data_IF_719017200278
#
_entry.id   IF_719017200278
#
_cell.length_a   1.000
_cell.length_b   1.000
_cell.length_c   1.000
_cell.angle_alpha   90.00
_cell.angle_beta   90.00
_cell.angle_gamma   90.00
#
_symmetry.space_group_name_H-M   'P 1'
#
loop_
_entity.id
_entity.type
_entity.pdbx_description
1 polymer ?
#
# COMPACT_ATOMS: atom_id res chain seq x y z
N UNK A 1 -6.64 6.55 17.08
CA UNK A 1 -6.89 6.55 15.79
C UNK A 1 -5.26 6.98 15.31
N UNK A 2 -5.23 8.50 15.78
CA UNK A 2 -3.75 9.16 14.88
C UNK A 2 -2.39 8.07 15.42
N UNK A 3 -2.07 7.96 16.56
CA UNK A 3 -1.32 7.28 16.48
C UNK A 3 -0.90 6.24 15.91
N UNK A 4 -2.02 4.93 15.57
CA UNK A 4 -2.09 4.32 15.22
C UNK A 4 -2.13 4.45 13.29
N UNK A 5 -2.42 5.32 12.69
CA UNK A 5 -2.24 5.86 11.64
C UNK A 5 -1.34 6.48 11.16
N UNK A 6 -0.40 7.29 12.36
CA UNK A 6 0.81 7.49 12.13
C UNK A 6 1.93 6.46 11.84
N UNK A 7 1.62 5.02 13.08
CA UNK A 7 2.63 4.25 12.75
C UNK A 7 2.41 3.65 11.09
N UNK A 8 1.29 3.23 11.08
CA UNK A 8 0.59 2.65 9.79
C UNK A 8 1.65 3.95 8.58
N UNK A 9 1.52 5.25 8.29
CA UNK A 9 1.81 5.95 7.79
C UNK A 9 3.73 5.70 7.43
N UNK A 10 4.41 5.28 8.73
CA UNK A 10 5.83 4.82 9.01
C UNK A 10 6.23 3.36 7.79
N UNK A 11 5.23 2.62 8.49
CA UNK A 11 5.21 0.90 7.87
C UNK A 11 5.29 1.52 6.66
N UNK A 12 4.32 2.48 5.87
CA UNK A 12 3.92 2.54 4.67
C UNK A 12 5.51 2.22 3.29
N UNK A 13 6.19 3.69 4.50
CA UNK A 13 7.29 4.00 3.88
C UNK A 13 8.11 3.00 3.43
N UNK A 14 8.37 1.99 4.88
CA UNK A 14 9.42 0.88 4.51
C UNK A 14 8.57 -0.01 3.74
N UNK A 15 7.29 -0.42 4.10
CA UNK A 15 7.24 -0.99 2.53
C UNK A 15 6.95 -0.86 1.27
N UNK A 16 6.70 0.60 1.27
CA UNK A 16 6.92 0.97 -0.75
C UNK A 16 8.68 0.64 -1.11
N UNK A 17 9.54 1.25 0.21
CA UNK A 17 10.83 1.22 -0.14
C UNK A 17 11.49 -0.85 -0.51
N UNK A 18 10.70 -0.81 0.53
CA UNK A 18 10.96 -2.64 0.23
C UNK A 18 10.45 -3.08 -1.62
N UNK A 19 9.60 -2.70 -1.50
CA UNK A 19 9.00 -3.11 -3.04
C UNK A 19 9.31 -2.56 -4.32
N UNK A 20 10.29 -1.40 -4.06
CA UNK A 20 11.08 -0.62 -4.98
C UNK A 20 12.18 -1.85 -5.55
N UNK A 21 12.59 -3.23 -4.94
CA UNK A 21 13.58 -3.96 -5.41
C UNK A 21 12.67 -4.60 -6.46
N UNK A 22 11.17 -4.95 -6.77
CA UNK A 22 10.84 -5.34 -7.82
C UNK A 22 11.10 -4.85 -8.90
N UNK A 23 11.46 -3.97 -9.06
CA UNK A 23 11.87 -3.05 -10.43
C UNK A 23 13.48 -3.42 -10.52
N UNK A 24 14.04 -4.02 -10.16
CA UNK A 24 15.58 -4.29 -10.30
C UNK A 24 15.23 -5.56 -11.44
N UNK A 25 16.22 -5.30 -12.55
CA UNK A 25 16.53 -6.26 -13.40
C UNK A 25 17.42 -7.05 -13.22
N UNK A 26 17.35 -8.45 -11.71
CA UNK A 26 18.27 -9.26 -11.64
C UNK A 26 17.15 -10.30 -11.39
N UNK A 27 16.20 -11.03 -12.10
CA UNK A 27 15.35 -11.85 -11.96
C UNK A 27 14.53 -12.31 -10.00
N UNK A 28 14.17 -11.36 -9.62
CA UNK A 28 13.66 -10.99 -8.55
C UNK A 28 14.67 -11.34 -7.08
N UNK A 29 15.89 -11.76 -7.48
CA UNK A 29 17.24 -11.89 -6.64
C UNK A 29 17.27 -11.00 -5.37
N UNK A 30 17.22 -9.63 -5.71
CA UNK A 30 16.90 -8.89 -5.02
C UNK A 30 16.00 -8.65 -3.91
N UNK A 31 14.82 -8.74 -4.09
CA UNK A 31 13.52 -8.62 -3.90
C UNK A 31 12.95 -10.03 -2.96
N UNK A 32 13.24 -11.29 -2.91
CA UNK A 32 13.47 -12.34 -2.47
C UNK A 32 14.25 -12.42 -1.22
N UNK A 33 15.42 -12.25 -1.93
CA UNK A 33 16.91 -11.91 -0.60
C UNK A 33 15.86 -10.70 0.26
N UNK A 34 15.74 -9.52 0.39
CA UNK A 34 15.51 -8.44 1.18
C UNK A 34 14.01 -9.77 1.76
N UNK A 35 12.77 -10.30 1.21
CA UNK A 35 12.08 -10.61 1.31
C UNK A 35 12.12 -11.62 2.62
N UNK A 36 13.15 -12.40 2.49
CA UNK A 36 13.72 -13.72 3.21
C UNK A 36 14.22 -13.43 4.67
N UNK A 37 15.03 -12.24 4.14
CA UNK A 37 16.01 -11.22 5.63
C UNK A 37 14.49 -11.02 6.33
N UNK A 38 13.88 -10.09 5.99
CA UNK A 38 12.37 -9.41 6.65
C UNK A 38 11.47 -10.57 7.14
N UNK A 39 11.61 -11.64 6.59
CA UNK A 39 10.50 -13.00 7.13
C UNK A 39 11.26 -13.73 7.88
N UNK A 40 12.65 -13.53 8.36
CA UNK A 40 13.54 -14.76 9.33
C UNK A 40 14.50 -13.74 10.36
N UNK A 41 14.29 -12.41 10.10
CA UNK A 41 15.00 -11.43 11.08
C UNK A 41 14.23 -11.37 12.58
N UNK A 42 14.43 -11.92 13.47
CA UNK A 42 13.31 -11.83 15.23
C UNK A 42 13.04 -10.81 15.29
N UNK A 43 14.01 -9.21 15.21
CA UNK A 43 13.53 -8.23 15.38
C UNK A 43 12.09 -7.83 14.71
N UNK A 44 12.41 -7.86 13.07
CA UNK A 44 11.33 -7.88 12.28
C UNK A 44 10.18 -8.41 12.67
N UNK A 45 10.07 -9.80 13.15
CA UNK A 45 9.48 -10.51 13.02
C UNK A 45 8.51 -10.00 14.70
N UNK A 46 9.01 -9.30 15.52
CA UNK A 46 8.41 -8.76 16.67
C UNK A 46 7.91 -7.77 16.28
N UNK A 47 8.31 -6.67 15.35
CA UNK A 47 7.47 -5.35 14.13
C UNK A 47 6.85 -5.66 13.83
N UNK A 48 6.31 -6.75 13.06
CA UNK A 48 5.45 -7.43 12.06
C UNK A 48 3.88 -8.16 13.28
N UNK A 49 4.11 -8.20 14.42
CA UNK A 49 3.26 -8.05 15.34
C UNK A 49 2.68 -6.85 15.90
N UNK A 50 3.43 -6.04 16.19
CA UNK A 50 3.35 -4.39 16.67
C UNK A 50 2.26 -4.42 15.16
N UNK A 51 2.52 -4.70 14.30
CA UNK A 51 2.18 -3.92 12.83
C UNK A 51 0.31 -4.51 12.79
N UNK A 52 0.39 -5.89 12.85
CA UNK A 52 -0.95 -6.66 13.16
C UNK A 52 -1.86 -5.95 14.36
N UNK A 53 -1.31 -5.58 15.04
CA UNK A 53 -1.72 -5.50 15.88
C UNK A 53 -2.70 -3.92 16.16
N UNK A 54 -1.26 -2.69 15.16
CA UNK A 54 -1.79 -1.79 15.12
C UNK A 54 -2.78 -1.57 13.89
N UNK A 55 -2.67 -2.73 13.20
CA UNK A 55 -4.25 -2.57 11.97
C UNK A 55 -5.29 -2.48 12.48
N UNK A 56 -5.19 -3.81 13.81
CA UNK A 56 -6.44 -3.95 14.40
C UNK A 56 -6.86 -3.24 15.11
N UNK A 57 -6.49 -2.57 16.04
CA UNK A 57 -6.37 -1.43 16.58
C UNK A 57 -6.88 -0.02 15.89
N UNK A 58 -6.57 0.37 14.74
CA UNK A 58 -6.46 1.13 13.50
C UNK A 58 -8.07 0.91 13.06
N UNK A 59 -8.78 -0.32 12.67
CA UNK A 59 -9.45 -0.64 12.19
C UNK A 59 -10.87 -0.45 12.95
N UNK A 60 -10.67 -1.26 14.50
CA UNK A 60 -11.58 -0.87 15.46
C UNK A 60 -12.34 0.49 15.87
N UNK A 61 -10.72 1.16 15.90
CA UNK A 61 -11.34 2.35 16.54
C UNK A 61 -12.30 3.37 15.05
N UNK A 62 -11.58 2.94 14.34
CA UNK A 62 -12.70 3.98 12.86
C UNK A 62 -13.83 3.07 13.11
N UNK A 63 -14.21 1.73 13.50
CA UNK A 63 -16.00 1.60 13.32
C UNK A 63 -16.12 2.13 14.64
N UNK A 64 -15.54 2.48 15.83
CA UNK A 64 -16.09 2.65 16.75
C UNK A 64 -16.84 3.98 16.80
N UNK A 65 -15.90 4.98 16.51
CA UNK A 65 -15.71 6.16 15.62
C UNK A 65 -17.54 6.90 15.04
N UNK A 66 -16.99 5.64 13.92
CA UNK A 66 -18.39 5.55 13.12
C UNK A 66 -19.29 5.48 13.77
N UNK A 67 -19.60 4.18 14.45
CA UNK A 67 -20.60 3.92 15.54
C UNK A 67 -21.05 5.21 16.52
N UNK A 68 -20.40 5.77 16.95
CA UNK A 68 -20.32 6.37 18.11
C UNK A 68 -21.18 7.89 17.17
N UNK A 69 -20.18 8.43 16.21
CA UNK A 69 -20.59 9.50 15.67
C UNK A 69 -22.19 9.66 14.54
N UNK A 70 -22.64 8.26 14.50
CA UNK A 70 -23.84 8.04 14.23
C UNK A 70 -24.78 8.10 15.50
N UNK A 71 -24.47 7.73 16.48
CA UNK A 71 -25.27 7.66 17.45
C UNK A 71 -25.90 8.99 18.29
N UNK A 72 -24.56 9.61 18.64
CA UNK A 72 -24.86 11.26 18.78
C UNK A 72 -25.61 12.12 17.91
N UNK A 73 -25.74 11.57 16.38
CA UNK A 73 -27.14 12.19 16.12
C UNK A 73 -28.24 12.09 15.96
N UNK A 74 -29.27 12.69 17.08
CA UNK A 74 -30.40 12.50 17.66
C UNK A 74 -31.41 12.51 16.15
N UNK A 75 -31.50 13.56 15.02
CA UNK A 75 -31.92 13.90 14.46
C UNK A 75 -31.18 13.92 12.89
N UNK A 76 -32.09 13.08 11.65
CA UNK A 76 -31.73 13.76 10.36
C UNK A 76 -30.91 14.93 9.95
N UNK A 77 -29.98 15.51 9.21
CA UNK A 77 -30.70 17.28 8.79
C UNK A 77 -31.51 17.34 7.98
N UNK A 78 -32.22 18.30 8.01
CA UNK A 78 -33.44 18.81 7.79
C UNK A 78 -33.22 19.67 6.35
N UNK A 79 -31.61 20.08 6.22
CA UNK A 79 -31.16 20.29 4.92
C UNK A 79 -29.50 19.68 5.11
N UNK A 80 -29.06 19.33 4.01
CA UNK A 80 -27.92 19.17 3.96
C UNK A 80 -26.78 19.55 2.87
N UNK A 81 -26.28 20.61 3.87
CA UNK A 81 -24.76 21.51 2.79
C UNK A 81 -23.55 20.97 3.42
N UNK A 82 -23.06 19.96 3.42
CA UNK A 82 -22.17 19.16 3.92
C UNK A 82 -21.17 19.37 3.04
N UNK A 83 -21.13 20.01 1.92
CA UNK A 83 -19.84 20.70 1.27
C UNK A 83 -19.43 21.46 1.76
N UNK A 84 -20.11 22.56 2.11
CA UNK A 84 -19.88 23.80 2.68
C UNK A 84 -19.25 23.61 4.27
N UNK A 85 -19.08 22.24 4.70
CA UNK A 85 -18.82 22.01 5.94
C UNK A 85 -17.49 21.17 5.97
N UNK A 86 -17.44 20.36 5.47
CA UNK A 86 -16.22 19.29 5.42
C UNK A 86 -15.77 19.26 3.97
N UNK A 87 -14.38 18.60 4.14
CA UNK A 87 -14.34 18.24 2.53
C UNK A 87 -14.74 17.01 2.32
N UNK A 88 -14.92 16.28 0.94
CA UNK A 88 -15.15 15.50 0.59
C UNK A 88 -14.47 13.60 1.26
N UNK A 89 -13.54 13.88 1.05
CA UNK A 89 -12.36 12.98 1.74
C UNK A 89 -12.65 12.76 2.76
N UNK A 90 -13.18 13.98 3.83
CA UNK A 90 -13.72 13.39 5.27
C UNK A 90 -14.59 12.30 5.21
N UNK A 91 -15.74 13.24 4.63
CA UNK A 91 -17.57 12.42 4.41
C UNK A 91 -17.41 11.05 4.07
N UNK A 92 -16.32 10.54 3.69
CA UNK A 92 -16.06 9.39 2.50
C UNK A 92 -15.01 8.44 3.30
N UNK A 93 -14.35 8.80 4.65
CA UNK A 93 -13.50 8.08 4.80
C UNK A 93 -13.54 6.70 5.57
N UNK A 94 -14.77 6.45 5.67
CA UNK A 94 -15.69 4.77 5.78
C UNK A 94 -15.30 4.22 4.88
N UNK A 95 -15.58 4.84 3.47
CA UNK A 95 -15.60 4.12 2.14
C UNK A 95 -14.64 3.85 1.48
N UNK A 96 -13.76 4.64 1.76
CA UNK A 96 -12.14 4.61 1.41
C UNK A 96 -11.43 3.16 2.43
N UNK A 97 -11.68 3.85 3.46
CA UNK A 97 -11.59 2.51 4.45
C UNK A 97 -11.95 1.30 3.88
N UNK A 98 -13.17 1.33 3.93
CA UNK A 98 -13.52 -0.14 3.33
C UNK A 98 -12.56 -1.06 2.21
N UNK A 99 -12.90 0.23 1.39
CA UNK A 99 -12.01 -0.45 0.04
C UNK A 99 -10.76 -1.13 0.41
N UNK A 100 -9.83 -0.30 1.21
CA UNK A 100 -8.51 -0.12 1.72
C UNK A 100 -8.17 -1.81 2.18
N UNK A 101 -9.64 -1.92 3.44
CA UNK A 101 -9.75 -2.96 4.11
C UNK A 101 -10.04 -4.51 3.35
N UNK A 102 -10.65 -4.26 2.11
CA UNK A 102 -11.18 -5.38 0.99
C UNK A 102 -9.96 -6.08 0.35
N UNK A 103 -8.88 -4.56 0.08
CA UNK A 103 -7.88 -5.18 -0.65
C UNK A 103 -6.92 -5.77 0.03
N UNK A 104 -6.94 -5.43 1.62
CA UNK A 104 -6.29 -5.34 2.58
C UNK A 104 -5.84 -7.44 2.81
N UNK A 105 -7.62 -7.73 2.55
CA UNK A 105 -7.57 -9.53 3.15
C UNK A 105 -6.85 -10.13 1.86
N UNK A 106 -7.00 -9.26 0.53
CA UNK A 106 -7.09 -9.95 -0.70
C UNK A 106 -4.95 -10.11 -0.43
N UNK A 107 -4.84 -8.81 -0.20
CA UNK A 107 -3.41 -8.89 0.19
C UNK A 107 -2.10 -9.73 0.67
N UNK A 108 -2.82 -9.68 2.02
CA UNK A 108 -2.50 -10.26 3.66
C UNK A 108 -2.47 -12.09 2.51
N UNK A 109 -4.08 -12.26 2.28
CA UNK A 109 -4.01 -13.82 1.91
C UNK A 109 -2.82 -14.32 0.71
N UNK A 110 -2.31 -13.57 -0.41
CA UNK A 110 -1.91 -13.72 -1.60
C UNK A 110 -0.37 -13.67 -1.38
N UNK A 111 0.09 -12.81 -0.49
CA UNK A 111 0.80 -12.95 0.24
C UNK A 111 1.76 -13.10 1.55
N UNK A 112 1.32 -12.43 2.03
CA UNK A 112 1.48 -12.94 3.68
C UNK A 112 1.25 -14.26 4.11
N UNK A 113 -0.07 -14.58 3.70
CA UNK A 113 -0.32 -15.95 4.48
C UNK A 113 0.74 -17.24 3.32
N UNK A 114 0.40 -16.69 2.16
CA UNK A 114 1.28 -18.09 1.07
C UNK A 114 2.61 -18.40 1.85
N UNK A 115 3.04 -16.98 2.18
CA UNK A 115 4.64 -16.78 2.33
C UNK A 115 4.75 -17.36 3.99
N UNK A 116 4.14 -17.42 4.28
CA UNK A 116 4.61 -17.75 6.72
C UNK A 116 3.72 -19.48 6.65
N UNK A 117 2.31 -19.12 6.20
CA UNK A 117 1.51 -20.14 6.70
C UNK A 117 1.38 -21.46 5.40
N UNK A 118 1.33 -21.29 4.36
CA UNK A 118 0.80 -22.00 3.31
C UNK A 118 1.99 -22.96 3.03
N UNK A 119 3.19 -22.29 2.85
CA UNK A 119 4.41 -22.88 2.56
C UNK A 119 4.17 -23.81 0.66
N UNK A 120 2.94 -23.10 -0.15
CA UNK A 120 2.86 -22.87 -1.46
C UNK A 120 3.94 -22.46 -2.59
N UNK A 121 4.69 -21.48 -1.86
CA UNK A 121 5.36 -21.04 -2.91
C UNK A 121 6.49 -21.44 -3.23
N UNK A 122 6.84 -21.38 -4.97
CA UNK A 122 8.08 -22.28 -5.41
C UNK A 122 9.14 -21.10 -4.92
N UNK A 123 10.28 -22.37 -4.68
CA UNK A 123 11.25 -21.60 -4.80
C UNK A 123 12.12 -21.22 -5.44
N UNK A 124 13.45 -20.19 -5.63
CA UNK A 124 13.88 -19.97 -6.55
C UNK A 124 14.66 -20.31 -7.28
N UNK A 125 15.14 -21.52 -6.96
CA UNK A 125 16.34 -22.67 -8.07
C UNK A 125 17.06 -21.87 -7.98
N UNK A 126 17.97 -22.16 -8.90
CA UNK A 126 19.58 -21.63 -9.96
C UNK A 126 20.86 -22.11 -9.10
N UNK A 127 22.11 -21.73 -9.34
CA UNK A 127 22.96 -22.22 -9.28
C UNK A 127 23.85 -21.55 -7.92
N UNK A 128 22.75 -20.60 -7.18
CA UNK A 128 23.62 -19.69 -6.09
C UNK A 128 22.80 -20.63 -4.71
N UNK A 129 23.94 -21.13 -4.53
CA UNK A 129 23.46 -22.19 -3.25
C UNK A 129 23.21 -21.42 -1.75
N UNK A 130 23.00 -20.12 -1.71
CA UNK A 130 22.85 -19.67 -0.53
C UNK A 130 21.23 -18.47 -0.59
N UNK A 131 20.77 -18.66 -1.95
CA UNK A 131 19.21 -18.51 -2.11
C UNK A 131 18.48 -18.95 -2.69
N UNK A 132 18.61 -20.40 -3.23
CA UNK A 132 18.27 -21.55 -4.17
C UNK A 132 16.96 -21.44 -3.38
N UNK A 133 16.63 -21.72 -2.05
CA UNK A 133 15.60 -22.18 -1.22
C UNK A 133 14.71 -21.31 -0.74
N UNK A 134 15.50 -20.33 -0.92
CA UNK A 134 14.09 -18.53 -0.86
C UNK A 134 13.16 -19.30 -1.38
N UNK A 135 12.10 -18.51 -0.73
CA UNK A 135 10.70 -18.51 -1.40
C UNK A 135 10.85 -17.65 -2.34
N UNK A 136 10.33 -17.88 -3.81
CA UNK A 136 10.36 -17.06 -4.75
C UNK A 136 8.68 -16.14 -5.02
N UNK A 137 8.42 -15.16 -3.76
CA UNK A 137 7.72 -14.52 -3.97
C UNK A 137 7.64 -13.15 -5.03
N UNK A 138 8.75 -13.21 -5.91
CA UNK A 138 8.56 -12.20 -6.31
C UNK A 138 8.35 -12.90 -7.67
N UNK A 139 8.30 -14.14 -7.91
CA UNK A 139 7.17 -14.89 -9.53
C UNK A 139 6.00 -15.14 -8.63
N UNK A 140 5.18 -14.94 -7.23
CA UNK A 140 4.83 -14.85 -7.19
C UNK A 140 3.56 -13.38 -7.42
N UNK A 141 4.01 -12.02 -6.90
CA UNK A 141 3.95 -10.95 -7.01
C UNK A 141 3.95 -10.70 -8.52
N UNK A 142 4.57 -11.23 -9.96
CA UNK A 142 4.89 -11.16 -10.98
C UNK A 142 3.59 -11.79 -11.71
N UNK A 143 3.90 -12.80 -11.71
CA UNK A 143 2.31 -13.49 -11.62
C UNK A 143 0.73 -13.19 -11.46
N UNK A 144 0.71 -12.60 -10.61
CA UNK A 144 -0.45 -11.93 -9.90
C UNK A 144 -0.72 -10.82 -10.49
N UNK A 145 0.37 -9.74 -11.02
CA UNK A 145 -0.06 -8.60 -11.88
C UNK A 145 -0.33 -9.23 -13.44
N UNK A 146 -0.12 -10.44 -13.86
CA UNK A 146 -0.52 -10.62 -15.55
C UNK A 146 -1.75 -10.46 -15.58
N UNK A 147 -2.63 -10.55 -14.43
CA UNK A 147 -4.36 -10.88 -14.33
C UNK A 147 -4.91 -9.52 -14.01
N UNK A 148 -5.37 -9.28 -14.97
CA UNK A 148 -6.44 -7.76 -15.47
C UNK A 148 -7.05 -7.24 -14.29
N UNK A 149 -7.95 -8.04 -13.83
CA UNK A 149 -8.90 -7.66 -12.52
C UNK A 149 -8.03 -7.57 -11.35
N UNK A 150 -6.89 -8.37 -11.31
CA UNK A 150 -6.05 -8.17 -9.85
C UNK A 150 -5.01 -6.95 -10.06
N UNK A 151 -5.02 -6.78 -10.76
CA UNK A 151 -4.48 -5.18 -11.48
C UNK A 151 -5.71 -4.08 -11.20
N UNK A 152 -6.46 -3.96 -11.51
CA UNK A 152 -7.75 -3.41 -11.38
C UNK A 152 -7.33 -3.05 -10.32
N UNK A 153 -8.28 -3.72 -9.28
CA UNK A 153 -8.54 -4.32 -7.59
C UNK A 153 -7.10 -3.74 -7.05
N UNK A 154 -5.73 -3.58 -7.28
CA UNK A 154 -4.86 -2.93 -7.00
C UNK A 154 -4.76 -1.14 -6.98
N UNK A 155 -4.83 -1.00 -8.72
CA UNK A 155 -4.67 0.43 -8.55
C UNK A 155 -6.30 1.46 -8.12
N UNK A 156 -7.14 0.78 -7.66
CA UNK A 156 -8.91 1.32 -7.35
C UNK A 156 -7.75 0.84 -5.79
N UNK A 157 -7.46 0.29 -5.13
CA UNK A 157 -6.88 0.25 -3.52
C UNK A 157 -6.06 1.67 -4.06
N UNK A 158 -4.96 1.74 -4.37
CA UNK A 158 -4.08 2.76 -4.63
C UNK A 158 -4.77 4.02 -4.39
N UNK A 159 -5.35 4.29 -5.17
CA UNK A 159 -6.83 5.40 -5.96
C UNK A 159 -7.09 6.05 -4.20
N UNK A 160 -7.66 4.83 -3.49
CA UNK A 160 -8.47 4.98 -2.22
C UNK A 160 -7.60 5.30 -1.49
N UNK A 161 -6.56 4.53 -1.19
CA UNK A 161 -5.35 4.97 -0.40
C UNK A 161 -4.92 6.40 -0.39
N UNK A 162 -4.73 7.13 -1.60
CA UNK A 162 -3.94 8.12 -1.93
C UNK A 162 -5.40 9.02 -1.50
N UNK A 163 -6.08 9.14 -1.17
CA UNK A 163 -7.19 9.79 -0.66
C UNK A 163 -7.38 9.91 0.97
N UNK A 164 -7.53 8.68 1.63
CA UNK A 164 -7.48 8.44 2.96
C UNK A 164 -6.12 8.67 3.34
N UNK A 165 -5.08 8.81 2.69
CA UNK A 165 -3.87 9.43 3.59
C UNK A 165 -3.82 11.08 3.18
N UNK A 166 -4.34 11.58 2.35
CA UNK A 166 -4.71 13.06 2.15
C UNK A 166 -5.44 13.56 3.22
N UNK A 167 -6.10 13.19 4.01
CA UNK A 167 -7.14 13.32 4.93
C UNK A 167 -6.71 12.91 6.07
N UNK A 168 -5.98 11.74 6.19
CA UNK A 168 -5.70 10.88 7.41
C UNK A 168 -4.56 11.59 7.63
N UNK A 169 -3.23 11.85 7.30
CA UNK A 169 -2.21 12.23 7.47
C UNK A 169 -2.70 13.67 8.21
N UNK A 170 -2.89 14.86 7.89
CA UNK A 170 -3.51 16.05 8.26
C UNK A 170 -3.93 16.21 9.87
N UNK A 171 -5.13 15.03 9.88
CA UNK A 171 -6.13 14.66 10.59
C UNK A 171 -5.20 14.29 11.78
N UNK A 172 -4.21 12.97 11.51
CA UNK A 172 -3.13 12.56 12.82
C UNK A 172 -2.47 13.88 13.32
N UNK A 173 -2.19 14.96 12.99
CA UNK A 173 -1.35 15.47 13.51
C UNK A 173 -2.03 16.41 14.42
N UNK A 174 -3.49 17.07 13.44
CA UNK A 174 -4.80 17.90 14.33
C UNK A 174 -4.97 17.03 15.75
N UNK A 175 -5.39 16.19 15.46
CA UNK A 175 -5.80 15.38 16.77
C UNK A 175 -4.74 15.26 17.96
N UNK A 176 -3.18 14.88 17.55
CA UNK A 176 -2.37 15.34 18.32
C UNK A 176 -1.88 16.45 19.28
N UNK A 177 -2.61 17.54 19.05
CA UNK A 177 -2.54 18.38 19.14
C UNK A 177 -1.48 19.50 18.59
N UNK A 178 -1.13 19.01 17.24
CA UNK A 178 0.50 19.52 16.53
C UNK A 178 -0.30 20.21 15.34
N UNK A 179 -1.07 21.45 15.79
CA UNK A 179 -1.77 22.67 14.93
C UNK A 179 -1.72 23.51 15.28
N UNK A 180 -0.54 24.64 14.73
CA UNK A 180 0.12 26.18 14.81
C UNK A 180 0.12 26.66 13.58
N UNK A 181 -0.83 27.47 13.59
CA UNK A 181 -0.62 28.99 12.57
C UNK A 181 0.74 28.71 11.59
N UNK A 182 1.75 28.23 11.94
CA UNK A 182 2.92 28.84 10.84
C UNK A 182 3.23 27.37 10.55
N UNK A 183 2.93 26.28 11.16
CA UNK A 183 3.40 24.50 10.88
C UNK A 183 2.60 23.69 9.91
N UNK A 184 1.39 24.18 10.55
CA UNK A 184 -0.18 23.53 9.88
C UNK A 184 -0.18 23.63 8.35
N UNK A 185 0.35 24.21 7.48
CA UNK A 185 0.34 24.53 6.20
C UNK A 185 1.98 23.50 5.37
N UNK A 186 2.85 23.72 6.54
CA UNK A 186 3.62 22.51 5.80
C UNK A 186 3.40 21.31 6.09
N UNK A 187 3.02 20.54 7.57
CA UNK A 187 2.08 19.70 7.40
C UNK A 187 1.32 18.83 6.49
N UNK A 188 0.54 19.93 6.10
CA UNK A 188 -0.70 19.87 4.63
C UNK A 188 -0.09 19.33 3.63
N UNK A 189 1.20 20.61 2.95
CA UNK A 189 1.79 19.51 1.91
C UNK A 189 2.59 18.19 1.88
N UNK A 190 2.89 18.44 2.88
CA UNK A 190 4.08 16.74 3.27
C UNK A 190 2.91 16.06 3.24
N UNK A 191 1.89 16.30 4.33
CA UNK A 191 1.30 15.07 3.64
C UNK A 191 0.39 14.62 2.51
N UNK A 192 0.19 15.87 1.52
CA UNK A 192 -0.26 16.06 0.29
C UNK A 192 0.83 15.28 -0.41
N UNK A 193 2.26 15.68 -0.46
CA UNK A 193 2.96 14.85 -1.21
C UNK A 193 3.22 13.07 -0.48
N UNK A 194 3.39 13.51 0.62
CA UNK A 194 3.42 11.86 0.85
C UNK A 194 2.37 10.99 0.26
N UNK A 195 0.87 11.53 0.43
CA UNK A 195 0.25 10.49 -0.58
C UNK A 195 0.25 10.28 -1.42
N UNK A 196 -0.11 11.15 -2.73
CA UNK A 196 0.94 11.05 -3.96
C UNK A 196 1.63 10.08 -4.35
N UNK A 197 3.20 10.27 -3.48
CA UNK A 197 4.25 9.73 -3.57
C UNK A 197 3.99 8.08 -3.23
N UNK A 198 3.55 7.88 -2.27
CA UNK A 198 3.20 6.48 -2.20
C UNK A 198 2.27 6.04 -3.00
N UNK A 199 1.02 6.43 -2.90
CA UNK A 199 0.14 6.04 -3.89
C UNK A 199 0.27 5.67 -5.29
N UNK A 200 0.95 6.72 -5.83
CA UNK A 200 1.62 6.02 -7.08
C UNK A 200 2.55 5.57 -6.89
N UNK A 201 3.58 5.10 -6.22
CA UNK A 201 4.32 4.08 -6.22
C UNK A 201 4.31 2.84 -6.25
N UNK A 202 3.05 2.74 -4.50
CA UNK A 202 2.38 1.02 -5.38
C UNK A 202 1.58 0.58 -6.48
N UNK A 203 1.05 1.98 -7.02
CA UNK A 203 0.33 1.59 -8.60
C UNK A 203 1.15 1.24 -9.38
N UNK A 204 2.60 2.05 -9.74
CA UNK A 204 3.53 1.78 -10.56
C UNK A 204 3.90 0.29 -10.88
N UNK A 205 3.48 -0.48 -9.57
CA UNK A 205 4.09 -1.75 -9.73
C UNK A 205 3.00 -2.91 -10.46
N UNK A 206 1.77 -3.19 -10.69
CA UNK A 206 1.23 -3.48 -10.86
C UNK A 206 1.14 -2.91 -12.29
N UNK A 207 1.00 -1.72 -13.00
CA UNK A 207 0.72 -1.13 -14.08
C UNK A 207 2.13 -1.93 -14.97
N UNK A 208 3.45 -1.54 -14.18
CA UNK A 208 4.47 -1.82 -14.83
C UNK A 208 4.74 -3.04 -14.97
N UNK A 209 4.44 -4.32 -14.31
CA UNK A 209 4.32 -5.68 -14.20
C UNK A 209 3.61 -6.18 -15.39
N UNK A 210 1.87 -5.41 -16.23
CA UNK A 210 1.09 -5.92 -16.45
C UNK A 210 1.11 -5.29 -18.19
N UNK A 211 2.21 -4.37 -18.20
CA UNK A 211 2.01 -3.38 -19.13
C UNK A 211 3.75 -3.34 -20.08
N UNK A 212 4.55 -3.47 -19.37
CA UNK A 212 5.69 -3.90 -19.96
C UNK A 212 6.75 -5.20 -19.53
N UNK A 213 6.00 -6.10 -18.98
CA UNK A 213 6.62 -8.05 -18.53
C UNK A 213 5.93 -8.42 -19.08
N UNK A 214 6.57 -9.56 -19.53
CA UNK A 214 5.75 -11.28 -19.26
C UNK A 214 5.73 -11.88 -17.90
N UNK A 215 5.09 -12.70 -17.79
CA UNK A 215 4.40 -13.45 -16.76
C UNK A 215 5.82 -14.11 -15.63
N UNK A 216 7.11 -13.82 -16.20
CA UNK A 216 7.88 -14.27 -15.57
C UNK A 216 8.98 -13.16 -15.19
N UNK A 217 8.55 -11.49 -15.35
CA UNK A 217 9.06 -10.63 -15.26
C UNK A 217 10.09 -9.99 -16.01
N UNK A 218 10.51 -11.11 -16.94
CA UNK A 218 11.44 -9.72 -18.06
C UNK A 218 10.34 -9.05 -19.13
N UNK A 219 11.63 -8.45 -19.82
CA UNK A 219 10.62 -7.18 -20.14
C UNK A 219 10.12 -7.93 -21.48
N UNK A 220 8.52 -7.36 -22.04
CA UNK A 220 8.21 -7.93 -23.44
C UNK A 220 9.08 -7.47 -24.49
N UNK A 221 9.23 -8.69 -25.22
CA UNK A 221 9.84 -8.27 -26.58
C UNK A 221 10.05 -6.92 -27.10
N UNK A 222 8.52 -5.88 -27.13
CA UNK A 222 8.43 -4.84 -28.42
C UNK A 222 8.61 -3.76 -27.45
N UNK A 223 8.82 -3.96 -25.95
CA UNK A 223 9.23 -2.67 -25.43
C UNK A 223 10.49 -1.78 -25.71
N UNK A 224 11.20 -2.38 -25.76
CA UNK A 224 12.74 -2.08 -26.42
C UNK A 224 12.44 -0.82 -27.52
N UNK A 225 11.46 -1.73 -28.71
CA UNK A 225 11.29 -0.91 -29.89
C UNK A 225 10.53 0.29 -29.95
N UNK A 226 9.62 0.01 -28.53
CA UNK A 226 8.27 1.32 -28.34
C UNK A 226 9.36 2.35 -27.37
N UNK A 227 10.88 1.74 -26.74
CA UNK A 227 11.51 2.93 -26.10
C UNK A 227 12.41 3.61 -27.04
N UNK A 228 13.01 3.16 -27.93
CA UNK A 228 13.40 3.84 -29.21
C UNK A 228 12.81 4.69 -30.21
N UNK A 229 11.67 4.26 -30.45
CA UNK A 229 10.53 4.79 -30.90
C UNK A 229 10.26 6.61 -30.51
N UNK A 230 9.59 6.36 -28.79
CA UNK A 230 9.78 7.44 -28.26
C UNK A 230 10.79 7.95 -28.06
N UNK A 231 12.65 7.28 -27.56
CA UNK A 231 13.30 8.23 -27.65
C UNK A 231 13.86 9.49 -28.90
N UNK A 232 13.40 8.64 -30.15
CA UNK A 232 13.75 9.12 -31.24
C UNK A 232 12.72 10.52 -31.66
N UNK A 233 11.70 10.18 -30.83
CA UNK A 233 10.55 11.46 -31.06
C UNK A 233 11.04 12.91 -30.80
N UNK A 234 11.86 12.66 -29.76
CA UNK A 234 12.27 13.72 -28.95
C UNK A 234 13.83 14.29 -29.09
#
# INVERSE_FOLDING_TARGET
MSLTGLFLCTFLVVHLVGNLQLFKHDHGTAFNTYSHFMGTNPIIRTIEWGLVLGFGFHIFEAFSLSRRNKAARSHGYVSNHSEQNSEWTSRNMGILGSIILIFLIVHLYNFFWRARFAGDLSHMGGENLETRDYDNLYLAVVSSFHIWWYVLLYVAAQISLGYHLWHGFRSGFQTLGLNHRKYTPLIKYVGYGFAVLVSAGFAAMPLYFFLFTNAQGEMAANVPALIHAVASAF
#
